data_IF_724227329155
#
_entry.id   IF_724227329155
#
_cell.length_a   1.000
_cell.length_b   1.000
_cell.length_c   1.000
_cell.angle_alpha   90.00
_cell.angle_beta   90.00
_cell.angle_gamma   90.00
#
_symmetry.space_group_name_H-M   'P 1'
#
loop_
_entity.id
_entity.type
_entity.pdbx_description
1 polymer ?
#
# COMPACT_ATOMS: atom_id res chain seq x y z
N UNK A 1 -3.31 14.25 -1.92
CA UNK A 1 -3.10 12.91 -1.63
C UNK A 1 -2.48 12.28 -0.92
N UNK A 2 -2.27 11.30 0.42
CA UNK A 2 -1.06 10.96 1.12
C UNK A 2 -0.69 9.87 0.13
N UNK A 3 0.96 10.45 -0.17
CA UNK A 3 2.31 9.36 -1.00
C UNK A 3 2.37 8.06 -0.76
N UNK A 4 1.89 7.74 -0.07
CA UNK A 4 1.74 6.27 0.51
C UNK A 4 0.84 5.57 -0.25
N UNK A 5 -0.66 6.18 -0.40
CA UNK A 5 -1.92 5.51 -0.74
C UNK A 5 -1.31 5.13 -2.33
N UNK A 6 -0.71 6.57 -3.30
CA UNK A 6 -0.84 5.82 -4.85
C UNK A 6 0.64 4.95 -4.83
N UNK A 7 0.94 4.55 -3.87
CA UNK A 7 1.95 3.48 -3.80
C UNK A 7 1.41 1.58 -3.61
N UNK A 8 -0.11 2.25 -3.19
CA UNK A 8 -0.62 0.84 -2.61
C UNK A 8 -1.43 0.27 -3.80
N UNK A 9 -1.84 1.42 -5.08
CA UNK A 9 -3.09 1.27 -6.16
C UNK A 9 -2.55 0.48 -7.01
N UNK A 10 -0.94 -0.04 -7.51
CA UNK A 10 -0.58 -1.03 -8.50
C UNK A 10 -0.85 -2.37 -7.81
N UNK A 11 -0.93 -2.66 -6.04
CA UNK A 11 -1.27 -4.02 -5.32
C UNK A 11 -2.68 -4.46 -5.79
N UNK A 12 -3.66 -3.31 -5.84
CA UNK A 12 -4.99 -3.80 -6.16
C UNK A 12 -5.35 -4.01 -7.57
N UNK A 13 -4.77 -3.81 -8.53
CA UNK A 13 -5.44 -4.04 -9.95
C UNK A 13 -3.39 -5.28 -10.39
N UNK A 14 -2.71 -4.30 -10.78
CA UNK A 14 -1.84 -4.36 -11.81
C UNK A 14 -1.26 -5.51 -11.33
N UNK A 15 -0.95 -6.01 -10.10
CA UNK A 15 0.21 -6.75 -9.42
C UNK A 15 -0.83 -8.26 -9.37
N UNK A 16 -2.40 -8.01 -9.27
CA UNK A 16 -3.58 -9.44 -9.30
C UNK A 16 -3.90 -9.21 -10.63
N UNK A 17 -3.85 -8.45 -11.76
CA UNK A 17 -4.44 -8.34 -13.58
C UNK A 17 -3.60 -7.78 -14.42
N UNK A 18 -2.62 -7.94 -14.99
CA UNK A 18 -2.78 -9.44 -15.87
C UNK A 18 -1.77 -10.35 -15.34
N UNK A 19 -0.82 -9.76 -13.82
CA UNK A 19 -0.27 -10.69 -12.85
C UNK A 19 0.98 -10.44 -13.16
N UNK A 20 1.43 -8.72 -12.65
CA UNK A 20 2.52 -8.26 -12.60
C UNK A 20 3.50 -8.80 -10.95
N UNK A 21 4.88 -8.75 -10.59
CA UNK A 21 4.79 -9.51 -10.02
C UNK A 21 6.04 -8.23 -9.34
N UNK A 22 5.35 -8.00 -7.81
CA UNK A 22 6.58 -6.86 -7.02
C UNK A 22 7.32 -7.46 -6.76
N UNK A 23 8.90 -7.02 -6.96
CA UNK A 23 10.02 -7.41 -6.27
C UNK A 23 10.18 -7.34 -5.20
N UNK A 24 10.92 -8.08 -4.03
CA UNK A 24 11.03 -8.29 -2.77
C UNK A 24 11.24 -6.77 -2.10
N UNK A 25 11.71 -6.32 -3.13
CA UNK A 25 12.19 -4.79 -1.99
C UNK A 25 10.66 -3.80 -2.00
N UNK A 26 9.95 -3.62 -3.46
CA UNK A 26 9.13 -2.88 -3.88
C UNK A 26 7.94 -3.52 -2.22
N UNK A 27 7.86 -4.80 -2.65
CA UNK A 27 6.61 -5.13 -1.44
C UNK A 27 7.40 -4.81 -0.48
N UNK A 28 8.24 -5.06 0.52
CA UNK A 28 8.63 -4.30 1.33
C UNK A 28 8.12 -2.89 1.88
N UNK A 29 8.51 -2.09 0.99
CA UNK A 29 7.79 -0.73 0.93
C UNK A 29 6.67 -0.50 0.92
N UNK A 30 5.68 -1.64 0.04
CA UNK A 30 4.13 -1.12 -0.03
C UNK A 30 3.80 -2.01 1.15
N UNK A 31 4.60 -2.73 2.32
CA UNK A 31 4.14 -3.41 3.44
C UNK A 31 3.92 -2.38 4.30
N UNK A 32 5.39 -1.27 4.46
CA UNK A 32 5.63 -0.19 5.41
C UNK A 32 4.48 1.08 4.94
N UNK A 33 4.25 1.15 3.36
CA UNK A 33 3.54 2.07 3.07
C UNK A 33 1.65 2.13 3.50
N UNK A 34 1.35 0.46 3.61
CA UNK A 34 0.59 -0.17 4.35
C UNK A 34 0.11 0.37 6.04
N UNK A 35 1.15 -0.20 6.58
CA UNK A 35 1.25 0.19 7.94
C UNK A 35 0.92 1.80 8.58
N UNK A 36 2.00 2.53 7.57
CA UNK A 36 1.63 4.04 7.70
C UNK A 36 0.30 4.58 7.54
N UNK A 37 -0.41 3.93 6.71
CA UNK A 37 -1.96 4.23 5.98
C UNK A 37 -2.94 3.67 6.71
N UNK A 38 -2.82 2.29 7.69
CA UNK A 38 -3.24 2.06 8.72
C UNK A 38 -3.08 2.53 10.26
N UNK A 39 -1.95 3.35 10.27
CA UNK A 39 -2.14 4.49 11.63
C UNK A 39 -2.97 5.47 11.41
N UNK A 40 -2.53 6.00 10.33
CA UNK A 40 -3.18 7.12 9.67
C UNK A 40 -5.48 6.88 9.71
N UNK A 41 -5.59 5.86 9.73
CA UNK A 41 -6.85 5.48 9.02
C UNK A 41 -7.29 5.10 10.82
N UNK A 42 -6.79 4.63 11.65
CA UNK A 42 -6.94 4.51 13.02
C UNK A 42 -6.92 5.46 13.90
N UNK A 43 -5.86 6.23 13.55
CA UNK A 43 -6.20 7.78 14.60
C UNK A 43 -7.79 8.71 14.06
N UNK A 44 -7.87 8.54 12.69
CA UNK A 44 -9.07 9.45 12.39
C UNK A 44 -10.67 8.50 12.80
N UNK A 45 -10.36 7.17 13.46
CA UNK A 45 -11.41 6.47 13.52
C UNK A 45 -11.43 6.17 15.45
N UNK A 46 -10.75 7.13 15.73
CA UNK A 46 -10.38 7.12 17.15
C UNK A 46 -10.09 5.57 17.66
N UNK A 47 -9.19 4.76 17.11
CA UNK A 47 -9.21 3.45 17.49
C UNK A 47 -7.40 3.60 17.66
#
# INVERSE_FOLDING_TARGET
MHPALEILNVYAVDIRYPGEFATKDEARDAVKAMKQVRVFARDKLGQ
#
